data_IF_297792049368
#
_entry.id   IF_297792049368
#
_cell.length_a   1.000
_cell.length_b   1.000
_cell.length_c   1.000
_cell.angle_alpha   90.00
_cell.angle_beta   90.00
_cell.angle_gamma   90.00
#
_symmetry.space_group_name_H-M   'P 1'
#
loop_
_entity.id
_entity.type
_entity.pdbx_description
1 polymer ?
#
# COMPACT_ATOMS: atom_id res chain seq x y z
N UNK A 1 -35.99 11.43 -29.27
CA UNK A 1 -35.42 12.11 -29.16
C UNK A 1 -34.16 11.85 -27.94
N UNK A 2 -33.47 10.44 -27.82
CA UNK A 2 -32.63 10.21 -26.72
C UNK A 2 -31.43 9.83 -27.03
N UNK A 3 -31.23 9.93 -28.53
CA UNK A 3 -29.97 9.01 -28.70
C UNK A 3 -28.53 10.58 -28.55
N UNK A 4 -28.83 11.75 -29.08
CA UNK A 4 -27.92 13.02 -28.66
C UNK A 4 -27.48 13.47 -27.39
N UNK A 5 -27.72 12.82 -26.79
CA UNK A 5 -27.36 13.36 -24.92
C UNK A 5 -26.10 12.25 -24.69
N UNK A 6 -26.48 11.08 -24.83
CA UNK A 6 -25.12 9.60 -24.64
C UNK A 6 -24.32 9.96 -25.52
N UNK A 7 -24.12 10.55 -26.76
CA UNK A 7 -23.24 10.65 -27.46
C UNK A 7 -22.28 11.88 -27.21
N UNK A 8 -23.11 12.67 -26.28
CA UNK A 8 -22.56 14.15 -25.96
C UNK A 8 -21.92 14.05 -24.80
N UNK A 9 -22.83 13.00 -23.72
CA UNK A 9 -21.91 12.40 -22.49
C UNK A 9 -20.35 11.80 -22.99
N UNK A 10 -20.86 10.72 -24.02
CA UNK A 10 -19.38 9.68 -24.34
C UNK A 10 -18.16 10.54 -24.87
N UNK A 11 -18.33 11.64 -25.83
CA UNK A 11 -17.60 12.45 -26.39
C UNK A 11 -16.94 13.39 -25.10
N UNK A 12 -17.88 13.87 -24.02
CA UNK A 12 -17.18 14.33 -22.82
C UNK A 12 -16.18 13.80 -22.14
N UNK A 13 -16.37 12.32 -22.26
CA UNK A 13 -15.42 11.89 -21.98
C UNK A 13 -14.34 10.78 -22.44
N UNK A 14 -14.57 10.83 -23.37
CA UNK A 14 -13.42 10.59 -24.55
C UNK A 14 -12.60 11.73 -24.71
N UNK A 15 -12.66 13.10 -24.64
CA UNK A 15 -12.32 14.45 -24.61
C UNK A 15 -11.40 14.55 -23.20
N UNK A 16 -12.26 14.39 -21.90
CA UNK A 16 -11.48 14.12 -21.23
C UNK A 16 -10.58 12.96 -20.37
N UNK A 17 -10.27 11.85 -21.50
CA UNK A 17 -9.65 10.76 -21.39
C UNK A 17 -8.43 10.82 -22.44
N UNK A 18 -8.30 12.50 -23.41
CA UNK A 18 -7.54 12.58 -24.14
C UNK A 18 -6.64 13.66 -23.47
N UNK A 19 -6.59 14.06 -22.39
CA UNK A 19 -5.41 14.51 -21.23
C UNK A 19 -5.25 13.36 -20.91
N UNK A 20 -4.35 12.84 -21.09
CA UNK A 20 -3.42 11.79 -20.46
C UNK A 20 -2.62 13.12 -19.10
N UNK A 21 -3.48 13.63 -18.54
CA UNK A 21 -2.01 14.41 -17.12
C UNK A 21 -1.38 13.16 -16.67
N UNK A 22 -0.18 13.70 -17.17
CA UNK A 22 0.92 12.88 -16.63
C UNK A 22 0.90 12.98 -15.60
N UNK A 23 0.04 11.68 -14.69
CA UNK A 23 -0.09 11.54 -13.37
C UNK A 23 1.42 12.30 -12.77
N UNK A 24 1.62 13.06 -11.58
CA UNK A 24 2.33 13.37 -10.90
C UNK A 24 2.78 12.58 -9.76
N UNK A 25 3.50 11.51 -10.32
CA UNK A 25 4.16 10.49 -9.67
C UNK A 25 4.35 10.41 -8.40
N UNK A 26 3.36 10.45 -7.18
CA UNK A 26 3.96 11.10 -6.09
C UNK A 26 5.52 10.03 -5.19
N UNK A 27 5.47 9.28 -6.10
CA UNK A 27 6.73 8.52 -5.61
C UNK A 27 7.55 8.80 -5.89
N UNK A 28 7.67 9.77 -6.52
CA UNK A 28 9.17 10.28 -7.29
C UNK A 28 8.98 11.58 -6.46
N UNK A 29 8.71 12.20 -5.48
CA UNK A 29 9.24 12.88 -4.25
C UNK A 29 9.15 11.91 -3.08
N UNK A 30 10.72 11.36 -2.94
CA UNK A 30 10.91 10.54 -1.99
C UNK A 30 10.42 11.06 -0.56
N UNK A 31 9.54 12.26 -0.21
CA UNK A 31 8.91 12.86 0.66
C UNK A 31 8.33 11.71 1.33
N UNK A 32 6.95 11.47 -0.16
CA UNK A 32 5.64 10.26 0.12
C UNK A 32 6.46 8.95 0.81
N UNK A 33 7.70 8.81 0.27
CA UNK A 33 7.98 7.49 0.91
C UNK A 33 8.88 7.45 2.16
N UNK A 34 9.46 8.20 2.54
CA UNK A 34 9.84 9.04 3.81
C UNK A 34 8.32 9.20 4.87
N UNK A 35 7.53 9.72 4.36
CA UNK A 35 6.18 9.79 5.43
C UNK A 35 5.39 8.03 5.53
N UNK A 36 5.78 7.15 5.28
CA UNK A 36 5.26 6.10 5.09
C UNK A 36 6.15 5.06 5.85
N UNK A 37 7.40 5.82 5.70
CA UNK A 37 8.65 4.83 6.88
C UNK A 37 8.40 5.40 8.05
N UNK A 38 7.99 6.71 8.15
CA UNK A 38 7.79 6.94 9.41
C UNK A 38 7.07 6.08 10.75
N UNK A 39 5.57 7.04 9.45
CA UNK A 39 4.22 5.99 10.01
C UNK A 39 4.51 4.77 10.78
N UNK A 40 5.44 4.01 9.60
CA UNK A 40 6.01 2.58 10.08
C UNK A 40 6.59 2.81 11.14
N UNK A 41 7.29 3.26 11.96
CA UNK A 41 8.30 3.20 12.26
C UNK A 41 7.62 3.92 14.00
N UNK A 42 7.28 4.77 13.34
CA UNK A 42 5.83 5.59 14.81
C UNK A 42 5.17 4.50 15.50
N UNK A 43 4.76 3.59 14.56
CA UNK A 43 3.62 2.16 14.98
C UNK A 43 4.67 0.89 15.78
N UNK A 44 5.71 0.96 15.00
CA UNK A 44 6.63 0.23 15.82
C UNK A 44 7.09 0.56 17.38
N UNK A 45 6.96 2.34 17.35
CA UNK A 45 7.24 2.66 18.91
C UNK A 45 6.13 1.96 19.53
N UNK A 46 4.72 2.35 19.48
CA UNK A 46 3.89 1.89 20.11
C UNK A 46 3.12 0.31 20.54
N UNK A 47 3.96 -0.46 19.63
CA UNK A 47 4.12 -2.22 19.07
C UNK A 47 5.16 -2.26 20.83
N UNK A 48 5.83 -1.75 20.64
CA UNK A 48 7.20 -2.11 21.65
C UNK A 48 6.91 -1.48 23.13
N UNK A 49 5.83 -0.30 23.12
CA UNK A 49 5.42 -0.26 24.41
C UNK A 49 4.38 -0.86 25.29
N UNK A 50 4.18 -2.14 24.58
CA UNK A 50 3.45 -2.73 25.01
C UNK A 50 3.18 -3.68 25.71
N UNK A 51 4.81 -4.07 26.18
CA UNK A 51 5.96 -5.12 27.05
C UNK A 51 5.07 -6.05 27.35
N UNK A 52 4.59 -7.18 26.17
CA UNK A 52 3.80 -7.99 26.47
C UNK A 52 2.24 -8.37 26.85
N UNK A 53 1.58 -7.47 27.12
CA UNK A 53 0.51 -7.20 26.93
C UNK A 53 -0.56 -7.15 25.78
N UNK A 54 0.22 -7.02 24.43
CA UNK A 54 -0.90 -6.91 23.52
C UNK A 54 -1.52 -8.36 23.06
N UNK A 55 -0.42 -8.95 23.51
CA UNK A 55 -1.71 -10.22 23.55
C UNK A 55 -2.31 -10.95 22.25
N UNK A 56 -1.01 -10.73 21.33
CA UNK A 56 -1.11 -11.56 19.88
C UNK A 56 -1.17 -13.18 20.25
N UNK A 57 -2.08 -13.97 20.84
CA UNK A 57 -1.70 -14.95 20.76
C UNK A 57 -2.04 -15.96 19.93
N UNK A 58 -1.97 -15.50 18.65
CA UNK A 58 -1.49 -16.21 17.39
C UNK A 58 -0.47 -15.98 16.33
N UNK A 59 0.06 -16.87 16.05
CA UNK A 59 0.89 -16.64 15.13
C UNK A 59 0.76 -16.18 13.82
N UNK A 60 1.09 -15.07 13.03
CA UNK A 60 0.47 -14.50 11.72
C UNK A 60 1.69 -14.56 10.77
N UNK A 61 1.23 -15.56 9.23
CA UNK A 61 2.51 -15.28 8.10
C UNK A 61 2.68 -13.70 7.83
N UNK A 62 3.95 -13.33 7.68
CA UNK A 62 4.22 -11.92 7.04
C UNK A 62 5.63 -12.25 6.07
N UNK A 63 5.40 -11.29 5.26
CA UNK A 63 6.73 -11.66 4.44
C UNK A 63 7.66 -11.34 4.89
N UNK A 64 8.81 -11.91 4.21
CA UNK A 64 9.88 -11.93 4.26
C UNK A 64 10.48 -10.69 3.86
N UNK A 65 10.86 -9.68 4.76
CA UNK A 65 11.49 -8.20 4.92
C UNK A 65 12.78 -8.09 4.37
N UNK A 66 13.93 -9.48 4.46
CA UNK A 66 15.34 -9.25 3.83
C UNK A 66 15.32 -9.30 2.58
N UNK A 67 16.35 -8.47 2.10
CA UNK A 67 16.52 -8.18 0.60
C UNK A 67 17.80 -8.68 0.59
N UNK A 68 18.02 -9.69 -0.48
CA UNK A 68 19.77 -9.93 -1.01
C UNK A 68 19.71 -9.14 -2.13
N UNK A 69 20.65 -8.08 -1.68
CA UNK A 69 21.02 -6.90 -2.79
C UNK A 69 21.35 -7.57 -3.65
N UNK A 70 22.58 -8.86 -3.64
CA UNK A 70 22.92 -9.17 -5.11
C UNK A 70 21.98 -10.37 -5.57
N UNK A 71 20.87 -10.72 -4.83
CA UNK A 71 19.88 -11.14 -5.96
C UNK A 71 19.30 -10.42 -6.64
N UNK A 72 18.57 -9.30 -6.04
CA UNK A 72 17.57 -8.22 -6.18
C UNK A 72 18.01 -7.68 -7.55
N UNK A 73 19.18 -7.39 -7.35
CA UNK A 73 19.28 -6.22 -8.64
C UNK A 73 19.69 -7.19 -10.03
N UNK A 74 19.62 -8.42 -9.94
CA UNK A 74 19.20 -9.65 -11.45
C UNK A 74 17.50 -9.88 -11.59
N UNK A 75 17.23 -9.50 -10.63
CA UNK A 75 15.52 -9.71 -10.96
C UNK A 75 15.15 -8.41 -11.64
N UNK A 76 14.46 -8.35 -13.18
CA UNK A 76 14.06 -7.69 -13.68
C UNK A 76 12.75 -7.07 -12.95
N UNK A 77 12.65 -5.59 -13.40
CA UNK A 77 12.04 -4.28 -13.07
C UNK A 77 10.00 -5.34 -12.36
N UNK A 78 9.54 -5.94 -13.29
CA UNK A 78 8.54 -6.56 -13.53
C UNK A 78 8.28 -7.54 -12.43
N UNK A 79 9.40 -8.14 -11.87
CA UNK A 79 9.98 -9.00 -11.03
C UNK A 79 9.94 -8.38 -9.51
N UNK A 80 10.93 -7.81 -9.60
CA UNK A 80 10.89 -6.62 -8.57
C UNK A 80 9.36 -6.13 -8.10
N UNK A 81 8.43 -5.67 -8.54
CA UNK A 81 7.39 -4.82 -8.71
C UNK A 81 6.59 -5.99 -8.09
N UNK A 82 6.55 -7.22 -8.41
CA UNK A 82 5.21 -8.16 -8.18
C UNK A 82 5.83 -8.66 -7.03
N UNK A 83 7.13 -9.14 -6.44
CA UNK A 83 7.39 -9.59 -4.77
C UNK A 83 7.25 -8.12 -4.14
N UNK A 84 7.11 -7.06 -4.21
CA UNK A 84 6.80 -5.94 -3.46
C UNK A 84 5.24 -6.24 -3.44
N UNK A 85 4.36 -5.81 -4.54
CA UNK A 85 3.00 -5.81 -4.45
C UNK A 85 2.58 -7.32 -3.55
N UNK A 86 2.64 -8.08 -3.83
CA UNK A 86 2.48 -9.94 -2.82
C UNK A 86 3.02 -9.61 -1.54
N UNK A 87 4.42 -9.12 -1.32
CA UNK A 87 4.52 -9.03 0.34
C UNK A 87 3.27 -8.03 0.48
N UNK A 88 3.38 -6.52 -0.18
CA UNK A 88 2.28 -5.67 0.98
C UNK A 88 1.25 -6.47 1.14
N UNK A 89 0.45 -7.74 -0.10
CA UNK A 89 -0.74 -8.08 -0.03
C UNK A 89 -0.87 -8.90 1.10
N UNK A 90 0.35 -9.71 1.18
CA UNK A 90 0.63 -10.48 2.27
C UNK A 90 0.52 -10.09 3.71
N UNK A 91 1.22 -8.78 4.01
CA UNK A 91 1.16 -7.52 4.77
C UNK A 91 -0.37 -7.40 5.69
N UNK A 92 -0.85 -7.08 5.00
CA UNK A 92 -2.60 -6.45 4.48
C UNK A 92 -3.02 -7.47 4.99
N UNK A 93 -3.09 -8.37 4.60
CA UNK A 93 -4.03 -9.73 5.60
C UNK A 93 -3.57 -10.20 6.99
N UNK A 94 -2.29 -10.09 7.41
CA UNK A 94 -1.83 -10.64 8.58
C UNK A 94 -2.32 -9.46 9.53
N UNK A 95 -2.17 -8.10 9.29
CA UNK A 95 -2.39 -6.97 10.07
C UNK A 95 -4.15 -6.62 10.21
N UNK A 96 -4.86 -6.96 8.89
CA UNK A 96 -6.54 -7.73 9.21
C UNK A 96 -6.74 -8.51 10.13
N UNK A 97 -6.02 -9.37 9.99
CA UNK A 97 -5.82 -11.05 11.08
C UNK A 97 -5.58 -10.48 12.36
N UNK A 98 -4.68 -9.21 12.48
CA UNK A 98 -4.12 -9.05 14.07
C UNK A 98 -5.66 -8.17 14.42
N UNK A 99 -5.89 -7.61 13.70
CA UNK A 99 -7.13 -6.68 14.22
C UNK A 99 -8.24 -7.58 14.83
N UNK A 100 -8.63 -8.43 14.33
CA UNK A 100 -9.76 -9.15 14.50
C UNK A 100 -9.04 -9.46 16.30
N UNK A 101 -8.13 -9.74 16.55
CA UNK A 101 -7.70 -10.21 18.03
C UNK A 101 -7.53 -8.99 18.90
N UNK A 102 -7.39 -7.47 18.43
CA UNK A 102 -6.70 -7.13 19.27
C UNK A 102 -7.85 -6.51 20.07
N UNK A 103 -7.33 -5.75 21.64
CA UNK A 103 -7.99 -5.68 22.39
C UNK A 103 -7.83 -4.30 23.14
N UNK A 104 -6.52 -3.72 22.39
CA UNK A 104 -5.81 -2.45 23.15
C UNK A 104 -5.91 -1.73 22.39
N UNK A 105 -6.79 -0.68 22.66
CA UNK A 105 -6.95 0.88 21.87
C UNK A 105 -5.88 1.21 21.01
N UNK A 106 -4.47 1.67 21.47
CA UNK A 106 -4.01 1.96 20.78
C UNK A 106 -3.01 0.95 19.90
N UNK A 107 -2.77 0.16 20.64
CA UNK A 107 -2.54 -1.04 19.17
C UNK A 107 -3.52 -1.19 17.69
N UNK A 108 -4.90 -1.12 18.22
CA UNK A 108 -6.07 -1.02 17.25
C UNK A 108 -5.54 0.40 16.27
N UNK A 109 -5.55 1.48 16.98
CA UNK A 109 -5.31 2.36 16.04
C UNK A 109 -4.17 2.44 15.33
N UNK A 110 -2.87 1.87 16.19
CA UNK A 110 -1.71 1.52 14.86
C UNK A 110 -2.23 0.56 13.93
N UNK A 111 -2.20 -0.44 13.88
CA UNK A 111 -2.85 -1.51 13.21
C UNK A 111 -3.97 -1.26 11.71
N UNK A 112 -4.64 -0.20 12.42
CA UNK A 112 -5.54 0.28 11.55
C UNK A 112 -4.98 1.52 10.64
N UNK A 113 -3.97 2.71 11.19
CA UNK A 113 -3.12 3.48 10.76
C UNK A 113 -1.90 2.44 9.23
N UNK A 114 -1.27 1.33 9.76
CA UNK A 114 -0.94 0.44 9.19
C UNK A 114 -1.38 0.16 7.88
N UNK A 115 -2.76 -0.44 7.69
CA UNK A 115 -3.54 -1.08 6.82
C UNK A 115 -4.17 0.03 5.63
N UNK A 116 -4.45 1.55 6.33
CA UNK A 116 -4.97 2.18 5.66
C UNK A 116 -3.41 2.90 4.69
N UNK A 117 -1.88 2.86 5.64
CA UNK A 117 -0.73 3.86 4.64
C UNK A 117 -0.41 2.14 3.47
N UNK A 118 -0.85 1.03 3.66
CA UNK A 118 -0.66 0.34 2.84
C UNK A 118 -1.77 -0.09 1.76
N UNK A 119 -2.54 0.50 2.01
CA UNK A 119 -3.38 0.44 0.94
C UNK A 119 -2.91 1.77 0.08
N UNK A 120 -2.88 2.59 0.56
CA UNK A 120 -2.31 3.83 0.04
C UNK A 120 -1.25 3.92 -0.74
N UNK A 121 0.03 2.98 -0.18
CA UNK A 121 1.44 2.97 -0.82
C UNK A 121 0.48 1.84 -1.84
N UNK A 122 0.07 1.27 -1.52
CA UNK A 122 -0.73 0.08 -3.06
C UNK A 122 -1.03 0.40 -4.13
N UNK A 123 -1.89 1.86 -4.21
CA UNK A 123 -2.57 2.76 -4.74
C UNK A 123 -1.71 3.32 -5.92
N UNK A 124 -0.42 3.78 -4.93
CA UNK A 124 0.36 4.48 -5.25
C UNK A 124 1.08 3.89 -6.07
N UNK A 125 1.56 2.94 -5.49
CA UNK A 125 2.51 1.32 -6.97
C UNK A 125 1.73 1.02 -7.67
N UNK A 126 0.62 0.98 -7.69
CA UNK A 126 0.27 0.04 -8.99
C UNK A 126 -0.31 1.10 -10.01
N UNK A 127 -0.82 2.62 -9.50
CA UNK A 127 -0.42 3.81 -10.54
C UNK A 127 1.13 3.27 -11.62
N UNK A 128 1.89 3.12 -11.16
CA UNK A 128 3.40 2.70 -11.70
C UNK A 128 3.41 2.22 -12.55
N UNK A 129 2.70 0.60 -12.23
CA UNK A 129 2.68 -0.67 -12.36
C UNK A 129 2.02 -0.30 -14.62
N UNK A 130 0.53 0.53 -14.33
CA UNK A 130 -0.38 1.15 -15.49
C UNK A 130 0.24 2.09 -16.14
N UNK A 131 1.44 2.17 -16.30
CA UNK A 131 1.96 3.12 -17.10
C UNK A 131 3.52 2.54 -17.71
N UNK A 132 3.36 1.33 -17.93
CA UNK A 132 5.02 0.58 -18.54
C UNK A 132 4.72 -0.52 -19.17
#
# INVERSE_FOLDING_TARGET
MFGVGLVSVLMVFVWLGGNQVSTLRPICDLRVLDHFVREARDSEVIMRGCRGGCGVMKSYFVPLTSVDFAVWEHIDVHGQAMEVQTGLSLLDQALNNAMKSVSNSPLASALDNNISNIHSLGQILHSLDLQV
#
